data_IF_376510824069
#
_entry.id   IF_376510824069
#
_cell.length_a   1.000
_cell.length_b   1.000
_cell.length_c   1.000
_cell.angle_alpha   90.00
_cell.angle_beta   90.00
_cell.angle_gamma   90.00
#
_symmetry.space_group_name_H-M   'P 1'
#
loop_
_entity.id
_entity.type
_entity.pdbx_description
1 polymer ?
#
# COMPACT_ATOMS: atom_id res chain seq x y z
N UNK A 1 10.29 15.41 0.13
CA UNK A 1 9.91 14.55 -0.95
C UNK A 1 8.46 14.45 -0.87
N UNK A 2 8.31 14.86 -2.40
CA UNK A 2 6.47 15.08 -2.57
C UNK A 2 5.56 13.46 -2.53
N UNK A 3 6.55 12.35 -1.69
CA UNK A 3 5.91 11.03 -2.16
C UNK A 3 4.79 10.88 -0.64
N UNK A 4 5.06 11.28 0.50
CA UNK A 4 4.02 11.14 1.82
C UNK A 4 2.78 11.84 1.40
N UNK A 5 1.92 12.74 1.01
CA UNK A 5 1.00 13.06 1.43
C UNK A 5 0.36 12.46 0.27
N UNK A 6 0.26 11.14 -0.53
CA UNK A 6 -0.45 10.48 -1.72
C UNK A 6 -0.29 8.97 -0.69
N UNK A 7 0.44 8.56 0.15
CA UNK A 7 0.42 7.35 0.85
C UNK A 7 -0.23 8.16 1.61
N UNK A 8 -0.56 9.38 2.33
CA UNK A 8 -1.60 9.51 3.50
C UNK A 8 -2.43 9.62 2.99
N UNK A 9 -3.27 9.89 1.66
CA UNK A 9 -4.42 10.10 1.20
C UNK A 9 -5.05 9.07 0.95
N UNK A 10 -4.57 8.25 0.46
CA UNK A 10 -4.42 6.56 0.59
C UNK A 10 -4.84 5.96 1.87
N UNK A 11 -3.76 5.97 2.45
CA UNK A 11 -4.39 5.35 3.88
C UNK A 11 -5.75 5.69 4.80
N UNK A 12 -5.78 6.83 4.31
CA UNK A 12 -6.77 7.43 4.69
C UNK A 12 -8.25 7.01 4.01
N UNK A 13 -8.51 7.07 3.13
CA UNK A 13 -9.04 6.59 1.66
C UNK A 13 -9.88 4.72 2.16
N UNK A 14 -8.55 4.31 2.60
CA UNK A 14 -8.57 2.63 3.42
C UNK A 14 -9.17 2.68 4.61
N UNK A 15 -8.85 3.63 5.73
CA UNK A 15 -9.44 3.97 7.25
C UNK A 15 -11.25 4.30 6.74
N UNK A 16 -11.14 5.40 6.19
CA UNK A 16 -12.36 5.45 5.75
C UNK A 16 -12.97 4.60 5.45
N UNK A 17 -12.76 3.78 4.85
CA UNK A 17 -13.45 2.24 4.11
C UNK A 17 -13.65 1.05 5.36
N UNK A 18 -12.93 1.63 6.19
CA UNK A 18 -13.27 0.40 7.64
C UNK A 18 -11.87 -0.84 7.08
N UNK A 19 -11.05 -0.52 6.48
CA UNK A 19 -9.92 -0.93 6.58
C UNK A 19 -9.01 -0.85 7.43
N UNK A 20 -8.31 -1.43 8.40
CA UNK A 20 -7.04 -1.79 9.52
C UNK A 20 -5.94 -1.13 8.16
N UNK A 21 -5.07 -0.29 8.29
CA UNK A 21 -3.66 -0.01 7.33
C UNK A 21 -3.21 1.31 8.47
N UNK A 22 -1.63 0.18 7.99
CA UNK A 22 -0.58 1.05 8.99
C UNK A 22 0.39 1.37 7.67
N UNK A 23 0.98 3.27 7.63
CA UNK A 23 1.40 3.39 6.73
C UNK A 23 2.77 3.85 7.38
N UNK A 24 3.77 3.18 6.49
CA UNK A 24 5.44 3.31 6.56
C UNK A 24 5.49 4.40 5.85
N UNK A 25 5.96 5.32 6.15
CA UNK A 25 6.68 6.96 5.59
C UNK A 25 7.87 6.62 5.95
N UNK A 26 8.60 6.19 6.78
CA UNK A 26 10.07 6.23 7.07
C UNK A 26 10.84 5.74 6.06
N UNK A 27 11.94 6.70 5.64
CA UNK A 27 13.20 6.07 4.80
C UNK A 27 13.77 4.98 4.98
N UNK A 28 13.25 3.37 5.31
CA UNK A 28 13.76 2.58 5.52
C UNK A 28 13.32 1.94 4.31
N UNK A 29 14.57 0.75 3.96
CA UNK A 29 14.61 0.06 2.61
C UNK A 29 13.29 -0.72 3.00
N UNK A 30 12.76 -0.60 1.69
CA UNK A 30 11.38 -1.62 0.96
C UNK A 30 11.74 -3.00 1.19
N UNK A 31 12.63 -3.31 2.03
CA UNK A 31 13.01 -4.64 2.52
C UNK A 31 12.64 -5.01 4.33
N UNK A 32 12.74 -3.59 4.51
CA UNK A 32 12.43 -3.11 6.11
C UNK A 32 11.33 -3.07 6.43
N UNK A 33 10.51 -2.47 5.79
CA UNK A 33 8.71 -2.15 5.10
C UNK A 33 8.30 -3.44 5.17
N UNK A 34 8.64 -4.04 4.25
CA UNK A 34 7.82 -5.84 3.54
C UNK A 34 7.86 -6.19 4.99
N UNK A 35 9.25 -6.76 5.85
CA UNK A 35 9.04 -7.11 6.98
C UNK A 35 8.62 -7.16 8.18
N UNK A 36 8.73 -5.69 8.32
CA UNK A 36 7.41 -5.27 9.14
C UNK A 36 5.91 -5.80 9.18
N UNK A 37 5.08 -5.04 7.77
CA UNK A 37 4.03 -5.65 7.17
C UNK A 37 4.18 -7.03 7.53
N UNK A 38 5.14 -8.21 7.03
CA UNK A 38 4.65 -9.35 6.99
C UNK A 38 4.85 -9.94 8.67
N UNK A 39 5.71 -9.19 9.61
CA UNK A 39 5.47 -9.53 11.29
C UNK A 39 4.27 -8.86 11.97
N UNK A 40 3.89 -7.87 11.35
CA UNK A 40 2.55 -7.70 11.70
C UNK A 40 0.91 -8.70 11.10
N UNK A 41 1.03 -9.63 10.48
CA UNK A 41 0.04 -10.72 10.20
C UNK A 41 -0.78 -9.55 8.88
N UNK A 42 0.15 -8.69 8.34
CA UNK A 42 -0.86 -7.61 7.05
C UNK A 42 -1.28 -8.83 5.73
N UNK A 43 -2.44 -9.06 5.66
CA UNK A 43 -2.97 -9.76 4.40
C UNK A 43 -2.10 -9.65 2.87
N UNK A 44 -1.90 -7.72 2.68
CA UNK A 44 -1.53 -7.44 1.89
C UNK A 44 -0.68 -5.59 2.40
N UNK A 45 0.30 -5.62 0.82
CA UNK A 45 0.93 -4.84 1.32
C UNK A 45 0.82 -3.67 0.04
N UNK A 46 0.66 -2.49 0.44
CA UNK A 46 0.61 -1.12 -0.89
C UNK A 46 2.10 -1.00 -0.93
N UNK A 47 2.13 -0.73 -1.95
CA UNK A 47 3.79 0.32 -2.75
C UNK A 47 3.35 1.17 -3.33
N UNK A 48 3.62 2.56 -3.08
CA UNK A 48 3.87 3.61 -3.53
C UNK A 48 4.70 4.06 -4.09
N UNK A 49 5.94 3.93 -5.27
CA UNK A 49 7.35 4.40 -5.26
C UNK A 49 6.33 6.14 -6.34
N UNK A 50 8.04 5.97 -6.94
CA UNK A 50 7.56 7.39 -7.95
C UNK A 50 7.01 6.69 -9.36
N UNK A 51 7.23 5.32 -9.57
CA UNK A 51 6.57 5.05 -11.38
C UNK A 51 4.79 5.03 -10.73
N UNK A 52 4.41 4.54 -9.53
CA UNK A 52 3.04 4.16 -9.16
C UNK A 52 2.65 5.69 -8.95
N UNK A 53 3.29 6.83 -8.35
CA UNK A 53 2.11 7.95 -8.40
C UNK A 53 2.18 8.82 -9.85
N UNK A 54 3.55 8.49 -11.00
CA UNK A 54 3.11 9.07 -11.89
C UNK A 54 2.16 8.53 -12.71
N UNK A 55 1.76 7.02 -12.48
CA UNK A 55 0.79 6.51 -13.16
C UNK A 55 -0.38 6.45 -12.70
N UNK A 56 -0.96 6.78 -11.38
CA UNK A 56 -1.60 6.85 -10.61
C UNK A 56 -2.35 5.67 -10.36
N UNK A 57 -1.31 4.65 -9.87
CA UNK A 57 -1.28 3.24 -9.78
C UNK A 57 -0.71 3.29 -8.33
N UNK A 58 -1.07 1.76 -8.11
CA UNK A 58 -0.35 0.98 -7.14
C UNK A 58 -0.28 -0.09 -6.45
N UNK A 59 0.58 -0.83 -6.09
CA UNK A 59 0.94 -2.22 -6.50
C UNK A 59 0.96 -3.03 -5.20
N UNK A 60 -0.39 -3.81 -5.03
CA UNK A 60 -1.19 -5.01 -4.62
C UNK A 60 -0.20 -6.02 -4.35
N UNK A 61 0.73 -6.30 -2.82
CA UNK A 61 1.07 -7.53 -2.75
C UNK A 61 0.58 -8.38 -2.34
N UNK A 62 0.23 -9.29 -2.30
CA UNK A 62 -0.41 -10.04 -1.51
C UNK A 62 0.79 -10.78 -0.54
N UNK A 63 0.56 -10.59 0.53
CA UNK A 63 1.92 -11.60 1.32
C UNK A 63 1.05 -13.20 1.67
N UNK A 64 -0.13 -13.29 1.33
CA UNK A 64 0.23 -14.72 2.03
C UNK A 64 0.82 -15.57 0.32
N UNK A 65 0.49 -15.05 -0.82
CA UNK A 65 0.49 -16.01 -1.97
C UNK A 65 2.02 -15.21 -2.79
N UNK A 66 2.24 -14.19 -2.03
CA UNK A 66 3.67 -13.58 -2.51
C UNK A 66 3.19 -12.95 -4.37
N UNK A 67 2.21 -13.24 -4.65
CA UNK A 67 1.02 -11.92 -6.00
C UNK A 67 1.50 -10.42 -5.73
N UNK A 68 2.18 -10.47 -6.83
CA UNK A 68 2.15 -8.31 -7.06
C UNK A 68 1.15 -7.94 -8.12
N UNK A 69 0.01 -7.46 -8.16
CA UNK A 69 -0.85 -6.05 -9.21
C UNK A 69 -0.57 -5.04 -9.06
N UNK A 70 -0.73 -4.59 -10.23
CA UNK A 70 -0.35 -2.97 -10.34
C UNK A 70 -1.92 -2.53 -10.30
N UNK A 71 -2.86 -1.87 -9.18
CA UNK A 71 -4.39 -1.76 -9.62
C UNK A 71 -4.21 -0.17 -9.62
N UNK A 72 -5.05 0.38 -10.14
CA UNK A 72 -5.61 2.07 -10.13
C UNK A 72 -5.75 2.28 -8.27
N UNK A 73 -5.14 3.37 -8.24
CA UNK A 73 -5.25 3.69 -7.01
C UNK A 73 -6.85 4.02 -6.37
N UNK A 74 -7.99 4.23 -7.22
CA UNK A 74 -9.59 4.56 -7.05
C UNK A 74 -10.07 3.10 -7.45
N UNK A 75 -9.02 2.05 -7.61
CA UNK A 75 -9.67 0.83 -7.56
C UNK A 75 -9.10 -0.39 -6.07
N UNK A 76 -8.21 0.43 -5.80
CA UNK A 76 -7.41 -0.40 -4.40
C UNK A 76 -8.41 -0.61 -3.59
N UNK A 77 -9.63 0.01 -3.09
CA UNK A 77 -10.17 0.03 -1.85
C UNK A 77 -11.68 -1.19 -2.11
N UNK A 78 -12.48 -1.10 -3.52
CA UNK A 78 -13.12 -2.19 -4.14
C UNK A 78 -11.94 -3.76 -4.24
N UNK A 79 -10.98 -3.39 -4.55
CA UNK A 79 -10.47 -4.65 -4.74
C UNK A 79 -9.80 -5.56 -3.46
N UNK A 80 -9.94 -4.11 -2.85
CA UNK A 80 -9.45 -5.32 -0.85
C UNK A 80 -10.48 -5.63 -0.47
N UNK A 81 -11.56 -5.07 -0.53
CA UNK A 81 -13.03 -5.53 -0.05
C UNK A 81 -13.53 -6.54 -0.73
N UNK A 82 -12.70 -7.54 -1.92
CA UNK A 82 -13.73 -8.34 -2.13
C UNK A 82 -13.55 -9.67 -1.26
#
# INVERSE_FOLDING_TARGET
>A
SEQNPLALLLADTLHAASLTVDTFLDGDSVKNMMRRANKMGAAYALILGEQEQQSNSVVVKNMMTGQQEQILQTQVVPYLRK
#
